data_IF_431564601056
#
_entry.id   IF_431564601056
#
_cell.length_a   1.000
_cell.length_b   1.000
_cell.length_c   1.000
_cell.angle_alpha   90.00
_cell.angle_beta   90.00
_cell.angle_gamma   90.00
#
_symmetry.space_group_name_H-M   'P 1'
#
loop_
_entity.id
_entity.type
_entity.pdbx_description
1 polymer ?
#
# COMPACT_ATOMS: atom_id res chain seq x y z
N UNK A 1 12.30 -16.17 -6.87
CA UNK A 1 11.23 -15.54 -8.10
C UNK A 1 11.70 -14.39 -8.58
N UNK A 2 12.23 -13.95 -9.71
CA UNK A 2 12.39 -12.81 -10.62
C UNK A 2 11.00 -11.91 -10.73
N UNK A 3 11.17 -10.54 -10.82
CA UNK A 3 9.76 -10.25 -11.45
C UNK A 3 10.40 -8.64 -12.36
N UNK A 4 9.23 -8.79 -13.05
CA UNK A 4 9.39 -7.53 -14.38
C UNK A 4 8.65 -6.98 -14.08
N UNK A 5 8.97 -5.63 -14.29
CA UNK A 5 8.01 -4.09 -13.93
C UNK A 5 7.95 -3.16 -15.51
N UNK A 6 6.70 -3.64 -15.79
CA UNK A 6 6.77 -2.71 -17.03
C UNK A 6 6.31 -1.23 -16.58
N UNK A 7 7.38 -0.36 -17.37
CA UNK A 7 7.20 1.07 -16.74
C UNK A 7 7.73 2.04 -18.08
N UNK A 8 7.53 1.56 -19.38
CA UNK A 8 7.67 2.45 -20.47
C UNK A 8 6.86 3.40 -21.27
N UNK A 9 5.65 3.33 -20.70
CA UNK A 9 4.76 4.02 -20.73
C UNK A 9 4.66 5.54 -20.66
N UNK A 10 4.03 6.53 -21.73
CA UNK A 10 4.11 8.14 -21.65
C UNK A 10 3.36 8.34 -20.46
N UNK A 11 2.44 7.52 -20.38
CA UNK A 11 1.27 7.97 -19.28
C UNK A 11 0.39 9.51 -19.37
N UNK A 12 0.27 9.77 -20.64
CA UNK A 12 -0.32 11.44 -21.23
C UNK A 12 -1.43 11.66 -20.69
N UNK A 13 -2.03 10.65 -20.33
CA UNK A 13 -3.27 11.16 -19.18
C UNK A 13 -3.41 11.58 -18.03
N UNK A 14 -2.35 11.33 -17.43
CA UNK A 14 -1.86 11.74 -15.82
C UNK A 14 -1.23 13.32 -16.10
N UNK A 15 -0.18 13.83 -17.55
CA UNK A 15 0.72 14.70 -17.24
C UNK A 15 0.70 15.58 -16.44
N UNK A 16 -0.54 16.20 -16.76
CA UNK A 16 -0.92 17.61 -16.09
C UNK A 16 -0.69 17.47 -14.27
N UNK A 17 -0.88 16.23 -13.80
CA UNK A 17 -1.07 15.80 -12.38
C UNK A 17 0.49 15.22 -12.31
N UNK A 18 0.96 14.95 -12.68
CA UNK A 18 2.81 14.19 -12.59
C UNK A 18 3.28 15.58 -12.59
N UNK A 19 3.37 16.54 -13.03
CA UNK A 19 4.45 17.47 -13.83
C UNK A 19 5.70 16.79 -14.87
N UNK A 20 4.60 16.33 -15.68
CA UNK A 20 5.42 15.62 -16.78
C UNK A 20 6.28 14.09 -16.09
N UNK A 21 6.25 13.49 -15.14
CA UNK A 21 6.94 12.71 -14.48
C UNK A 21 6.15 11.40 -15.05
N UNK A 22 6.80 10.38 -14.99
CA UNK A 22 6.42 8.99 -15.38
C UNK A 22 5.15 8.21 -14.21
N UNK A 23 3.74 7.65 -14.48
CA UNK A 23 2.99 7.59 -13.56
C UNK A 23 2.83 6.92 -12.71
N UNK A 24 3.91 6.15 -12.73
CA UNK A 24 4.61 5.15 -11.59
C UNK A 24 5.13 6.23 -10.19
N UNK A 25 5.26 6.73 -10.38
CA UNK A 25 6.07 8.13 -9.51
C UNK A 25 4.56 8.81 -9.38
N UNK A 26 3.55 8.99 -9.62
CA UNK A 26 2.35 9.96 -8.82
C UNK A 26 2.51 9.26 -7.19
N UNK A 27 2.76 10.55 -6.51
CA UNK A 27 2.46 10.11 -5.78
C UNK A 27 1.36 9.21 -4.56
N UNK A 28 1.34 8.23 -3.53
CA UNK A 28 0.03 8.06 -3.06
C UNK A 28 0.54 7.49 -1.84
N UNK A 29 -0.34 8.67 -0.75
CA UNK A 29 0.00 8.73 0.53
C UNK A 29 1.61 9.00 0.90
N UNK A 30 1.87 10.24 -0.19
CA UNK A 30 3.45 10.71 0.45
C UNK A 30 4.74 10.24 -0.21
N UNK A 31 4.51 8.85 -1.07
CA UNK A 31 5.42 8.25 -1.72
C UNK A 31 4.97 7.87 -2.75
N UNK A 32 5.93 7.62 -3.76
CA UNK A 32 5.65 7.13 -5.14
C UNK A 32 4.76 6.06 -5.25
N UNK A 33 4.15 5.47 -5.97
CA UNK A 33 3.18 4.40 -6.59
C UNK A 33 4.37 3.07 -6.44
N UNK A 34 5.40 3.25 -7.31
CA UNK A 34 6.37 2.12 -7.75
C UNK A 34 7.27 1.41 -6.43
N UNK A 35 7.37 2.86 -5.55
CA UNK A 35 7.74 2.07 -4.14
C UNK A 35 7.35 1.32 -3.23
N UNK A 36 5.98 1.87 -3.24
CA UNK A 36 4.76 0.78 -3.23
C UNK A 36 4.87 -0.76 -3.37
N UNK A 37 4.94 -1.01 -4.98
CA UNK A 37 5.18 -2.04 -5.51
C UNK A 37 6.52 -3.19 -5.05
N UNK A 38 7.40 -2.00 -5.10
CA UNK A 38 8.92 -2.78 -4.88
C UNK A 38 8.99 -3.14 -3.63
N UNK A 39 8.34 -2.18 -2.37
CA UNK A 39 8.62 -2.85 -0.93
C UNK A 39 7.48 -4.07 -1.00
N UNK A 40 6.22 -4.17 -1.38
CA UNK A 40 5.46 -5.28 -1.56
C UNK A 40 6.76 -6.71 -2.27
N UNK A 41 7.02 -5.97 -3.25
CA UNK A 41 7.99 -7.76 -3.78
C UNK A 41 8.88 -7.76 -2.70
N UNK A 42 9.65 -6.96 -2.11
CA UNK A 42 10.79 -7.18 -1.01
C UNK A 42 10.17 -7.96 0.11
N UNK A 43 8.82 -7.35 0.72
CA UNK A 43 8.46 -7.96 2.04
C UNK A 43 7.79 -9.16 1.83
N UNK A 44 7.78 -9.97 0.78
CA UNK A 44 7.24 -11.29 -0.19
C UNK A 44 8.86 -12.34 -0.76
N UNK A 45 10.15 -11.28 -0.39
CA UNK A 45 11.25 -12.49 -0.91
C UNK A 45 11.17 -12.44 -2.79
N UNK A 46 10.94 -11.36 -2.85
CA UNK A 46 10.78 -11.67 -4.61
C UNK A 46 11.81 -10.41 -5.33
N UNK A 47 12.77 -11.53 -5.91
CA UNK A 47 13.85 -10.76 -6.45
C UNK A 47 14.57 -11.88 -6.78
N UNK A 48 16.07 -11.19 -8.01
CA UNK A 48 16.04 -9.80 -8.57
C UNK A 48 14.71 -9.25 -8.90
N UNK A 49 14.25 -7.78 -9.67
CA UNK A 49 14.06 -7.00 -10.08
C UNK A 49 14.13 -6.42 -11.15
N UNK A 50 13.75 -6.98 -12.07
CA UNK A 50 14.40 -5.59 -13.44
C UNK A 50 12.81 -4.63 -13.67
N UNK A 51 13.06 -3.32 -13.66
CA UNK A 51 12.33 -2.28 -14.51
C UNK A 51 12.52 -2.02 -15.85
N UNK A 52 11.77 -2.46 -16.61
CA UNK A 52 11.43 -2.15 -18.45
C UNK A 52 11.22 -0.12 -18.30
N UNK A 53 11.92 0.11 -18.72
CA UNK A 53 11.30 1.90 -18.76
C UNK A 53 11.43 2.41 -20.25
N UNK A 54 11.01 3.65 -19.73
CA UNK A 54 10.89 4.42 -21.16
C UNK A 54 10.78 5.39 -21.31
N UNK A 55 9.89 6.24 -21.34
CA UNK A 55 9.62 7.90 -20.77
C UNK A 55 10.25 8.35 -19.81
N UNK A 56 10.87 9.29 -19.77
CA UNK A 56 11.70 9.78 -18.97
C UNK A 56 12.15 9.02 -17.62
N UNK A 57 12.92 8.02 -18.07
CA UNK A 57 13.41 7.01 -17.69
C UNK A 57 14.38 7.68 -16.84
N UNK A 58 15.04 8.53 -16.22
CA UNK A 58 16.11 9.29 -15.71
C UNK A 58 15.10 9.38 -14.30
N UNK A 59 13.77 9.76 -14.27
CA UNK A 59 13.01 10.16 -13.11
C UNK A 59 12.98 9.36 -12.16
N UNK A 60 12.77 8.06 -13.08
CA UNK A 60 12.60 6.87 -12.41
C UNK A 60 13.84 6.29 -11.92
N UNK A 61 14.94 6.18 -12.09
CA UNK A 61 16.39 5.98 -11.97
C UNK A 61 16.41 6.72 -10.53
N UNK A 62 16.59 8.24 -10.55
CA UNK A 62 16.57 9.27 -9.80
C UNK A 62 16.14 8.44 -8.27
N UNK A 63 14.74 8.22 -8.30
CA UNK A 63 13.65 7.72 -7.06
C UNK A 63 13.79 6.25 -6.46
N UNK A 64 14.07 5.41 -7.85
CA UNK A 64 14.26 4.02 -7.65
C UNK A 64 15.70 3.34 -6.92
N UNK A 65 16.42 4.37 -7.69
CA UNK A 65 18.11 3.89 -7.57
C UNK A 65 18.84 2.33 -8.38
N UNK A 66 19.51 2.07 -7.28
CA UNK A 66 19.82 0.53 -7.37
C UNK A 66 19.42 -0.65 -7.01
N UNK A 67 17.91 -0.54 -6.30
CA UNK A 67 17.27 -1.54 -5.99
C UNK A 67 16.45 -2.45 -6.83
N UNK A 68 16.85 -2.19 -8.49
CA UNK A 68 16.01 -3.06 -9.45
C UNK A 68 17.49 -2.89 -10.47
N UNK A 69 17.26 -3.57 -11.48
CA UNK A 69 18.18 -3.78 -12.75
C UNK A 69 17.14 -3.07 -13.65
N UNK A 70 17.81 -2.25 -14.88
CA UNK A 70 16.77 -1.46 -15.87
C UNK A 70 17.34 -2.15 -17.25
N UNK A 71 15.89 -2.12 -18.15
CA UNK A 71 15.87 -2.31 -19.44
C UNK A 71 15.57 -1.04 -19.99
N UNK A 72 15.88 -0.04 -21.05
CA UNK A 72 14.99 0.60 -21.48
C UNK A 72 14.86 0.30 -23.07
N UNK A 73 13.44 1.04 -23.12
CA UNK A 73 12.74 0.70 -24.22
C UNK A 73 12.71 2.50 -25.27
N UNK A 74 13.80 2.39 -25.98
CA UNK A 74 13.80 3.53 -26.76
C UNK A 74 13.16 3.61 -28.15
N UNK A 75 12.28 2.90 -27.49
CA UNK A 75 11.11 3.01 -28.92
C UNK A 75 9.87 3.29 -28.38
N UNK A 76 9.89 3.60 -27.25
CA UNK A 76 8.73 3.44 -26.24
C UNK A 76 6.96 4.07 -26.69
N UNK A 77 7.49 5.15 -27.96
CA UNK A 77 6.29 5.94 -28.37
C UNK A 77 5.45 5.41 -29.80
N UNK A 78 5.98 4.21 -30.39
CA UNK A 78 6.08 3.08 -31.12
C UNK A 78 5.51 1.95 -31.08
N UNK A 79 6.00 1.81 -29.52
CA UNK A 79 5.81 -0.04 -29.24
C UNK A 79 4.85 0.07 -28.03
N UNK A 80 4.89 -1.22 -27.61
CA UNK A 80 3.68 -1.21 -26.31
C UNK A 80 4.56 -2.50 -25.76
N UNK A 81 3.58 -2.64 -24.61
CA UNK A 81 3.69 -3.56 -23.21
C UNK A 81 4.45 -4.92 -23.76
N UNK A 82 4.05 -5.39 -25.06
CA UNK A 82 4.46 -6.37 -25.33
C UNK A 82 5.93 -6.51 -25.95
N UNK A 83 6.24 -5.47 -26.30
CA UNK A 83 7.44 -5.39 -26.84
C UNK A 83 8.65 -5.05 -25.39
N UNK A 84 7.90 -4.13 -24.45
CA UNK A 84 8.52 -3.82 -23.37
C UNK A 84 9.26 -5.40 -22.88
N UNK A 85 8.29 -6.28 -22.50
CA UNK A 85 8.51 -7.69 -22.16
C UNK A 85 9.23 -8.62 -23.18
N UNK A 86 8.91 -8.36 -24.38
CA UNK A 86 10.42 -8.67 -25.31
C UNK A 86 11.87 -8.08 -24.76
N UNK A 87 11.79 -7.28 -24.72
CA UNK A 87 13.34 -6.56 -24.44
C UNK A 87 13.78 -7.05 -23.08
N UNK A 88 13.06 -8.04 -22.33
CA UNK A 88 13.04 -8.18 -20.86
C UNK A 88 13.60 -9.48 -20.84
N UNK A 89 13.52 -10.60 -21.95
CA UNK A 89 13.69 -12.15 -22.28
C UNK A 89 14.81 -12.31 -21.84
N UNK A 90 15.83 -11.82 -22.49
CA UNK A 90 17.18 -12.16 -22.50
C UNK A 90 17.63 -12.20 -20.53
N UNK A 91 16.95 -11.65 -19.55
CA UNK A 91 17.17 -11.18 -18.23
C UNK A 91 16.59 -12.25 -17.65
N UNK A 92 15.25 -13.07 -18.46
CA UNK A 92 14.31 -13.74 -17.30
C UNK A 92 15.16 -14.79 -17.16
N UNK A 93 15.20 -15.57 -16.62
CA UNK A 93 15.95 -17.13 -15.99
C UNK A 93 15.37 -18.42 -15.90
N UNK A 94 13.89 -17.93 -15.86
CA UNK A 94 12.81 -19.03 -15.04
C UNK A 94 11.46 -18.29 -14.51
N UNK A 95 11.33 -18.95 -13.33
CA UNK A 95 9.64 -18.49 -12.80
C UNK A 95 9.99 -16.63 -12.72
N UNK A 96 8.70 -15.93 -12.88
CA UNK A 96 8.58 -14.73 -13.22
C UNK A 96 7.30 -14.25 -12.71
N UNK A 97 7.36 -13.10 -11.83
CA UNK A 97 6.12 -12.60 -11.59
C UNK A 97 6.47 -11.33 -12.94
N UNK A 98 4.88 -11.01 -13.13
CA UNK A 98 5.03 -9.47 -14.13
C UNK A 98 3.90 -8.64 -14.05
N UNK A 99 4.29 -7.40 -13.58
CA UNK A 99 3.65 -6.71 -13.68
C UNK A 99 3.49 -5.05 -13.95
N UNK A 100 1.95 -4.49 -13.96
CA UNK A 100 2.33 -2.91 -14.44
C UNK A 100 2.86 -1.90 -13.29
N UNK A 101 3.42 -1.16 -13.85
CA UNK A 101 3.94 -0.19 -12.94
C UNK A 101 2.80 0.89 -12.35
N UNK A 102 1.70 0.63 -12.80
CA UNK A 102 0.85 1.91 -12.38
C UNK A 102 -0.60 0.99 -11.36
N UNK A 103 -0.12 -0.52 -11.42
CA UNK A 103 -1.27 -0.83 -10.42
C UNK A 103 -0.38 -0.56 -8.67
N UNK A 104 -1.57 0.16 -8.09
CA UNK A 104 -1.24 0.02 -6.46
C UNK A 104 -2.84 -1.04 -6.26
N UNK A 105 -1.58 -1.68 -5.17
CA UNK A 105 -2.51 -2.77 -4.72
C UNK A 105 -2.49 -3.23 -2.94
N UNK A 106 -3.18 -3.94 -2.66
CA UNK A 106 -2.87 -4.47 -1.37
C UNK A 106 -1.76 -5.79 -1.10
N UNK A 107 -0.83 -5.55 -0.47
CA UNK A 107 0.38 -6.54 -0.62
C UNK A 107 -0.45 -8.26 -0.58
N UNK A 108 -1.33 -8.09 -0.09
CA UNK A 108 -1.97 -9.15 0.65
C UNK A 108 -2.39 -9.99 -1.11
N UNK A 109 -2.81 -9.38 -1.56
CA UNK A 109 -2.93 -9.40 -3.56
C UNK A 109 -1.66 -10.18 -3.92
N UNK A 110 -0.91 -9.95 -3.54
CA UNK A 110 0.65 -10.82 -3.94
C UNK A 110 0.63 -12.09 -3.20
N UNK A 111 0.92 -12.14 -1.94
CA UNK A 111 0.49 -13.24 -0.91
C UNK A 111 -0.57 -14.38 -1.87
N UNK A 112 -1.46 -13.87 -1.79
CA UNK A 112 -2.28 -14.93 -2.74
C UNK A 112 -2.22 -15.63 -3.77
N UNK A 113 -1.51 -14.62 -4.69
CA UNK A 113 -0.73 -15.07 -6.17
C UNK A 113 0.67 -16.26 -5.57
N UNK A 114 1.07 -15.78 -4.63
CA UNK A 114 2.65 -16.65 -4.58
C UNK A 114 2.29 -17.88 -3.76
N UNK A 115 1.03 -17.94 -3.13
CA UNK A 115 0.08 -19.54 -2.53
C UNK A 115 0.04 -20.53 -3.64
N UNK A 116 -0.39 -19.83 -4.75
CA UNK A 116 -0.55 -20.69 -5.58
C UNK A 116 0.23 -21.53 -6.45
N UNK A 117 0.27 -22.64 -7.21
CA UNK A 117 1.55 -23.32 -7.21
C UNK A 117 1.42 -23.45 -8.71
N UNK A 118 0.79 -22.93 -9.27
CA UNK A 118 0.83 -22.54 -11.06
C UNK A 118 0.73 -21.27 -10.97
N UNK A 119 1.05 -21.13 -12.85
CA UNK A 119 0.92 -20.00 -13.74
C UNK A 119 -0.55 -19.45 -13.33
N UNK A 120 -0.46 -18.15 -13.01
CA UNK A 120 -2.10 -17.72 -12.49
C UNK A 120 -1.84 -16.40 -12.34
N UNK A 121 -3.05 -15.57 -12.55
CA UNK A 121 -3.31 -14.30 -12.75
C UNK A 121 -4.41 -13.70 -11.88
N UNK A 122 -4.06 -12.51 -11.41
CA UNK A 122 -4.67 -11.92 -10.47
C UNK A 122 -5.84 -11.37 -11.07
N UNK A 123 -7.22 -11.42 -10.71
CA UNK A 123 -8.34 -11.24 -11.22
C UNK A 123 -9.60 -10.87 -10.16
N UNK A 124 -10.09 -9.40 -10.36
CA UNK A 124 -11.28 -9.28 -9.33
C UNK A 124 -12.56 -9.57 -10.16
N UNK A 125 -13.23 -10.15 -8.89
CA UNK A 125 -14.96 -10.86 -10.06
C UNK A 125 -16.00 -9.17 -9.54
N UNK A 126 -15.49 -8.47 -8.49
CA UNK A 126 -16.60 -7.55 -8.25
C UNK A 126 -16.17 -5.98 -9.02
N UNK A 127 -14.86 -6.15 -9.95
CA UNK A 127 -14.82 -4.66 -10.93
C UNK A 127 -15.48 -4.49 -11.56
N UNK A 128 -16.00 -3.30 -12.36
CA UNK A 128 -16.90 -3.05 -13.74
C UNK A 128 -16.10 -3.81 -14.49
N UNK A 129 -17.12 -4.41 -15.49
CA UNK A 129 -16.38 -4.84 -16.89
C UNK A 129 -17.06 -4.00 -18.12
N UNK A 130 -16.29 -2.59 -17.92
CA UNK A 130 -16.34 -1.96 -18.67
C UNK A 130 -15.54 -2.17 -20.34
N UNK A 131 -15.73 -1.10 -21.26
CA UNK A 131 -14.35 -1.07 -22.67
C UNK A 131 -12.89 -1.42 -22.08
N UNK A 132 -12.81 -0.27 -21.51
CA UNK A 132 -11.79 0.01 -20.93
C UNK A 132 -11.13 -1.20 -19.73
N UNK A 133 -11.65 -2.28 -19.46
CA UNK A 133 -10.97 -2.84 -18.50
C UNK A 133 -10.57 -4.67 -19.05
N UNK A 134 -9.66 -4.95 -18.39
CA UNK A 134 -9.31 -6.28 -19.90
C UNK A 134 -10.22 -7.29 -19.14
N UNK A 135 -10.97 -8.01 -19.28
CA UNK A 135 -11.92 -9.21 -18.82
C UNK A 135 -11.07 -10.66 -19.09
N UNK A 136 -11.80 -11.32 -18.12
CA UNK A 136 -10.99 -12.37 -18.00
C UNK A 136 -12.40 -13.70 -18.07
N UNK A 137 -12.10 -14.51 -18.77
CA UNK A 137 -13.47 -15.50 -18.90
C UNK A 137 -12.56 -16.83 -18.30
N UNK A 138 -13.36 -17.06 -17.33
CA UNK A 138 -12.54 -18.51 -16.20
C UNK A 138 -13.97 -19.47 -16.10
N UNK A 139 -13.18 -21.15 -16.50
CA UNK A 139 -13.95 -22.38 -16.17
C UNK A 139 -13.47 -22.94 -15.42
N UNK A 140 -14.41 -23.24 -13.82
CA UNK A 140 -13.49 -23.60 -12.77
C UNK A 140 -13.02 -22.50 -12.29
N UNK A 141 -11.30 -23.26 -12.42
CA UNK A 141 -10.09 -22.09 -11.77
C UNK A 141 -9.35 -21.73 -13.13
N UNK A 142 -9.47 -22.61 -13.78
CA UNK A 142 -8.76 -22.08 -15.32
C UNK A 142 -9.12 -20.65 -16.30
N UNK A 143 -8.36 -20.21 -16.59
CA UNK A 143 -8.70 -19.17 -17.27
C UNK A 143 -8.47 -19.83 -18.84
N UNK A 144 -9.90 -19.21 -19.68
CA UNK A 144 -9.97 -20.01 -20.53
C UNK A 144 -9.86 -18.31 -22.13
N UNK A 145 -9.71 -17.44 -21.46
CA UNK A 145 -9.95 -16.35 -22.49
C UNK A 145 -9.59 -15.06 -21.99
N UNK A 146 -9.12 -13.79 -22.25
CA UNK A 146 -8.29 -12.65 -21.94
C UNK A 146 -8.37 -11.60 -22.65
N UNK A 147 -9.28 -10.42 -22.22
CA UNK A 147 -9.44 -9.16 -23.33
C UNK A 147 -10.37 -8.23 -23.08
N UNK A 148 -9.72 -6.80 -23.95
CA UNK A 148 -10.41 -6.16 -23.64
C UNK A 148 -12.11 -5.98 -24.27
N UNK A 149 -11.68 -6.29 -25.80
CA UNK A 149 -12.90 -6.93 -26.74
C UNK A 149 -13.85 -8.36 -26.14
N UNK A 150 -13.39 -8.72 -25.15
CA UNK A 150 -14.42 -10.16 -24.45
C UNK A 150 -15.74 -9.37 -24.06
N UNK A 151 -17.00 -9.94 -24.71
CA UNK A 151 -18.33 -9.95 -23.97
C UNK A 151 -18.84 -9.58 -22.65
N UNK A 152 -19.04 -8.45 -21.53
CA UNK A 152 -18.96 -8.36 -20.34
C UNK A 152 -19.67 -9.68 -19.57
N UNK A 153 -20.99 -10.49 -20.18
CA UNK A 153 -21.54 -11.58 -20.02
C UNK A 153 -20.54 -12.76 -19.80
N UNK A 154 -19.40 -12.53 -20.50
CA UNK A 154 -18.56 -14.00 -20.81
C UNK A 154 -17.21 -13.73 -20.12
N UNK A 155 -17.22 -12.74 -19.01
CA UNK A 155 -16.55 -12.40 -18.40
C UNK A 155 -16.49 -12.67 -16.95
N UNK A 156 -15.78 -12.75 -16.16
CA UNK A 156 -16.02 -13.66 -14.58
C UNK A 156 -15.34 -12.10 -13.70
N UNK A 157 -14.89 -11.59 -14.14
CA UNK A 157 -13.99 -10.39 -13.39
C UNK A 157 -12.89 -9.82 -14.40
N UNK A 158 -12.35 -8.48 -13.78
CA UNK A 158 -11.15 -7.71 -14.72
C UNK A 158 -10.01 -8.51 -14.26
N UNK A 159 -8.63 -8.50 -15.18
CA UNK A 159 -7.53 -9.13 -14.67
C UNK A 159 -6.66 -7.32 -14.29
N UNK A 160 -5.87 -7.77 -13.23
CA UNK A 160 -5.15 -6.76 -12.53
C UNK A 160 -3.65 -6.23 -13.50
N UNK A 161 -3.39 -7.12 -14.23
CA UNK A 161 -1.96 -6.83 -14.80
C UNK A 161 -1.09 -7.74 -14.09
N UNK A 162 -1.19 -8.26 -13.25
CA UNK A 162 -0.55 -9.10 -12.24
C UNK A 162 -0.05 -10.39 -12.25
N UNK A 163 0.49 -10.88 -12.78
CA UNK A 163 0.60 -12.63 -13.48
C UNK A 163 2.10 -12.87 -13.00
N UNK A 164 1.82 -13.98 -12.39
CA UNK A 164 2.88 -15.28 -11.83
C UNK A 164 2.85 -16.32 -13.06
N UNK A 165 4.75 -16.62 -13.38
CA UNK A 165 4.69 -17.65 -14.41
C UNK A 165 5.70 -18.46 -13.92
N UNK A 166 5.37 -19.94 -13.90
CA UNK A 166 6.08 -21.02 -13.31
C UNK A 166 7.03 -21.17 -14.62
N UNK A 167 7.92 -22.13 -14.54
CA UNK A 167 8.98 -22.71 -15.86
C UNK A 167 8.43 -22.63 -17.20
N UNK A 168 7.23 -23.32 -17.40
CA UNK A 168 6.87 -23.99 -18.73
C UNK A 168 5.63 -22.84 -19.16
N UNK A 169 5.27 -21.49 -18.08
CA UNK A 169 4.28 -20.38 -18.20
C UNK A 169 5.25 -19.89 -19.13
N UNK A 170 6.65 -19.16 -18.31
CA UNK A 170 7.50 -18.35 -18.66
C UNK A 170 7.83 -18.61 -19.60
N UNK A 171 8.09 -20.30 -20.25
CA UNK A 171 9.06 -20.44 -21.94
C UNK A 171 7.59 -20.10 -22.64
N UNK A 172 6.68 -20.75 -22.71
CA UNK A 172 5.68 -20.10 -23.11
C UNK A 172 5.02 -18.33 -23.64
N UNK A 173 5.23 -17.94 -22.70
CA UNK A 173 5.35 -16.00 -22.38
C UNK A 173 6.38 -16.04 -23.21
N UNK A 174 7.38 -16.50 -22.99
CA UNK A 174 8.53 -15.34 -23.70
C UNK A 174 8.55 -15.87 -25.53
N UNK A 175 8.42 -17.24 -25.66
CA UNK A 175 8.18 -17.64 -26.99
C UNK A 175 6.88 -16.91 -27.70
N UNK A 176 5.77 -16.54 -27.04
CA UNK A 176 4.69 -16.16 -27.54
C UNK A 176 5.12 -14.76 -28.18
N UNK A 177 5.82 -13.94 -26.80
CA UNK A 177 6.29 -12.44 -26.97
C UNK A 177 7.26 -12.25 -28.32
N UNK A 178 7.99 -13.14 -28.31
CA UNK A 178 9.17 -13.18 -29.25
C UNK A 178 8.54 -13.56 -31.11
N UNK A 179 7.59 -14.11 -31.02
CA UNK A 179 6.61 -14.72 -32.62
C UNK A 179 5.69 -13.46 -32.24
N UNK A 180 4.93 -12.98 -31.22
CA UNK A 180 4.19 -11.71 -32.25
C UNK A 180 5.60 -10.16 -32.51
N UNK A 181 6.11 -10.46 -31.80
CA UNK A 181 7.36 -9.22 -32.21
C UNK A 181 7.85 -9.75 -33.38
N UNK A 182 8.54 -10.90 -33.79
CA UNK A 182 9.24 -10.73 -35.53
C UNK A 182 7.45 -10.88 -36.38
N UNK A 183 6.10 -11.00 -36.03
CA UNK A 183 5.75 -11.01 -37.09
C UNK A 183 5.04 -9.04 -37.26
N UNK A 184 5.70 -8.46 -36.47
CA UNK A 184 5.54 -6.93 -36.43
C UNK A 184 4.58 -6.43 -35.30
N UNK A 185 4.32 -7.24 -34.58
CA UNK A 185 3.36 -6.77 -33.64
C UNK A 185 3.75 -6.11 -32.25
N UNK A 186 4.51 -5.22 -32.50
CA UNK A 186 5.36 -4.74 -31.89
C UNK A 186 4.07 -3.79 -30.55
N UNK A 187 3.17 -3.02 -31.41
CA UNK A 187 2.32 -2.37 -31.08
C UNK A 187 1.72 -3.23 -30.11
N UNK A 188 1.41 -4.09 -29.95
CA UNK A 188 0.19 -5.23 -28.54
C UNK A 188 0.89 -4.90 -27.64
N UNK A 189 -0.58 -5.17 -26.84
CA UNK A 189 -0.35 -4.99 -25.20
C UNK A 189 0.33 -6.38 -25.05
N UNK A 190 0.63 -6.42 -23.83
CA UNK A 190 1.33 -7.98 -23.42
C UNK A 190 -0.05 -9.23 -23.06
N UNK A 191 -1.23 -8.58 -22.81
CA UNK A 191 -2.16 -9.52 -22.56
C UNK A 191 -2.37 -10.05 -24.18
N UNK A 192 -2.33 -9.52 -24.72
CA UNK A 192 -2.38 -10.46 -26.35
C UNK A 192 -1.46 -11.51 -26.16
N UNK A 193 -0.21 -11.89 -26.04
CA UNK A 193 0.59 -13.29 -25.81
C UNK A 193 -0.21 -14.04 -24.62
N UNK A 194 0.04 -13.17 -23.37
CA UNK A 194 -1.09 -13.73 -22.11
C UNK A 194 -2.43 -14.59 -22.89
N UNK A 195 -3.26 -13.86 -23.49
CA UNK A 195 -4.27 -14.95 -24.32
C UNK A 195 -3.95 -15.96 -25.02
N UNK A 196 -2.72 -16.09 -25.64
CA UNK A 196 -2.17 -16.80 -26.51
C UNK A 196 -1.73 -18.02 -25.85
N UNK A 197 -0.97 -17.90 -24.72
CA UNK A 197 -0.47 -18.46 -23.80
C UNK A 197 -1.37 -19.34 -22.88
N UNK A 198 -2.32 -18.84 -22.49
CA UNK A 198 -4.01 -19.74 -21.49
C UNK A 198 -4.14 -20.53 -22.49
N UNK A 199 -4.21 -20.29 -23.72
CA UNK A 199 -4.33 -21.78 -24.61
C UNK A 199 -3.44 -22.93 -24.82
N UNK A 200 -1.98 -22.60 -24.63
CA UNK A 200 -1.02 -23.65 -24.61
C UNK A 200 -0.88 -23.81 -23.22
N UNK A 201 -0.76 -23.52 -22.05
CA UNK A 201 -0.74 -23.72 -21.20
C UNK A 201 -1.39 -23.79 -20.13
N UNK A 202 -1.46 -24.60 -18.61
CA UNK A 202 -2.67 -23.60 -18.14
C UNK A 202 -2.30 -22.96 -16.89
N UNK A 203 -3.38 -21.95 -17.40
CA UNK A 203 -2.93 -20.30 -16.32
C UNK A 203 -4.69 -20.57 -16.01
N UNK A 204 -4.15 -20.20 -14.07
CA UNK A 204 -5.24 -20.26 -13.56
C UNK A 204 -5.44 -18.56 -12.58
N UNK A 205 -7.06 -18.07 -12.68
CA UNK A 205 -7.84 -17.45 -12.24
C UNK A 205 -7.30 -17.49 -10.41
N UNK A 206 -6.84 -15.76 -9.77
CA UNK A 206 -6.73 -15.75 -8.32
C UNK A 206 -7.74 -15.01 -7.92
N UNK A 207 -8.80 -15.15 -7.95
CA UNK A 207 -9.28 -14.19 -7.42
C UNK A 207 -9.54 -13.15 -5.82
N UNK A 208 -9.83 -11.84 -6.33
CA UNK A 208 -8.67 -11.03 -5.30
C UNK A 208 -9.85 -9.82 -4.73
N UNK A 209 -10.67 -10.13 -5.13
CA UNK A 209 -12.13 -9.67 -4.46
C UNK A 209 -12.37 -9.16 -3.00
N UNK A 210 -12.81 -7.90 -2.87
CA UNK A 210 -12.63 -7.61 -1.61
C UNK A 210 -11.40 -7.01 -0.77
N UNK A 211 -10.27 -7.11 -1.90
CA UNK A 211 -9.20 -6.23 -0.98
C UNK A 211 -8.99 -5.06 -2.27
N UNK A 212 -8.19 -4.14 -1.57
CA UNK A 212 -8.36 -2.57 -2.20
C UNK A 212 -7.15 -2.69 -3.82
N UNK A 213 -7.68 -2.33 -4.73
CA UNK A 213 -6.44 -1.92 -5.56
C UNK A 213 -7.40 -1.16 -6.22
N UNK A 214 -6.26 -0.30 -7.50
CA UNK A 214 -6.38 0.57 -8.77
C UNK A 214 -5.72 0.53 -9.78
N UNK A 215 -6.31 0.83 -10.90
CA UNK A 215 -4.60 1.18 -11.81
C UNK A 215 -5.09 2.44 -12.39
N UNK A 216 -4.09 2.99 -11.78
CA UNK A 216 -3.23 5.12 -12.02
C UNK A 216 -3.51 4.96 -13.73
N UNK A 217 -4.67 5.84 -13.96
CA UNK A 217 -4.33 5.33 -15.88
C UNK A 217 -5.01 6.95 -16.10
N UNK A 218 -5.83 7.55 -14.86
CA UNK A 218 -6.50 8.96 -15.55
C UNK A 218 -6.60 9.96 -13.87
N UNK A 219 -6.78 10.83 -14.05
CA UNK A 219 -6.89 11.92 -12.89
C UNK A 219 -7.87 10.97 -11.84
N UNK A 220 -8.79 10.82 -11.79
CA UNK A 220 -9.81 10.26 -10.92
C UNK A 220 -9.19 8.96 -10.65
N UNK A 221 -8.98 8.09 -10.87
CA UNK A 221 -7.87 7.12 -10.58
C UNK A 221 -6.79 7.24 -9.25
N UNK A 222 -5.98 8.58 -9.51
CA UNK A 222 -4.94 8.96 -8.64
C UNK A 222 -6.08 9.51 -7.17
N UNK A 223 -6.96 10.09 -7.84
CA UNK A 223 -8.08 10.56 -6.43
C UNK A 223 -8.45 9.35 -5.88
N UNK A 224 -8.90 8.19 -6.22
CA UNK A 224 -9.46 6.86 -5.56
C UNK A 224 -8.09 6.29 -5.18
N UNK A 225 -6.95 6.02 -5.71
CA UNK A 225 -5.86 5.92 -5.08
C UNK A 225 -5.57 6.25 -3.81
N UNK A 226 -5.46 7.36 -3.54
CA UNK A 226 -5.20 8.05 -2.43
C UNK A 226 -6.69 8.59 -1.48
N UNK A 227 -7.89 8.59 -1.62
CA UNK A 227 -9.19 8.89 -0.71
C UNK A 227 -9.34 7.29 -0.44
N UNK A 228 -9.56 6.57 -1.34
CA UNK A 228 -10.04 5.17 -0.89
C UNK A 228 -9.26 4.52 -0.54
N UNK A 229 -8.21 3.64 -1.60
CA UNK A 229 -7.41 2.22 -2.10
C UNK A 229 -6.39 2.43 -0.78
N UNK A 230 -5.82 3.56 -1.04
CA UNK A 230 -4.53 3.50 0.02
C UNK A 230 -5.31 3.84 1.65
N UNK A 231 -6.07 3.88 1.83
CA UNK A 231 -6.80 4.42 3.30
C UNK A 231 -7.37 2.34 3.88
N UNK A 232 -7.88 1.78 2.80
CA UNK A 232 -8.70 0.77 2.89
C UNK A 232 -7.34 -0.36 2.66
N UNK A 233 -6.19 -0.30 2.33
CA UNK A 233 -4.69 -1.20 2.36
C UNK A 233 -4.34 -1.02 3.65
N UNK A 234 -4.20 0.36 4.51
CA UNK A 234 -3.85 0.54 5.36
C UNK A 234 -4.70 -0.50 6.64
N UNK A 235 -5.88 -0.34 6.62
CA UNK A 235 -6.94 -1.16 7.49
C UNK A 235 -6.51 -2.34 7.55
N UNK A 236 -6.82 -2.69 6.44
CA UNK A 236 -6.63 -4.10 5.86
C UNK A 236 -5.43 -4.83 6.78
N UNK A 237 -4.21 -4.01 6.63
CA UNK A 237 -2.65 -4.70 7.07
C UNK A 237 -2.78 -4.41 8.76
N UNK A 238 -3.51 -3.30 9.06
CA UNK A 238 -3.78 -2.99 11.20
C UNK A 238 -4.35 -3.85 11.63
N UNK A 239 -5.66 -4.41 10.62
CA UNK A 239 -6.40 -5.33 10.81
C UNK A 239 -5.55 -6.94 10.89
N UNK A 240 -4.47 -7.47 9.77
CA UNK A 240 -3.87 -8.62 10.15
C UNK A 240 -3.26 -8.64 11.26
N UNK A 241 -2.39 -7.11 11.17
CA UNK A 241 -1.40 -7.38 12.30
C UNK A 241 -1.97 -7.40 13.83
N UNK A 242 -3.44 -6.71 14.40
CA UNK A 242 -3.22 -6.93 15.29
C UNK A 242 -3.84 -8.34 15.92
N UNK A 243 -4.69 -9.30 14.38
CA UNK A 243 -4.71 -10.33 14.22
C UNK A 243 -3.78 -11.54 14.79
N UNK A 244 -2.82 -11.28 14.07
CA UNK A 244 -1.74 -12.08 14.45
C UNK A 244 -1.17 -11.63 15.80
N UNK A 245 -1.07 -10.57 16.25
CA UNK A 245 -0.77 -10.07 17.84
C UNK A 245 -1.65 -11.02 18.52
N UNK A 246 -2.64 -11.00 18.39
CA UNK A 246 -3.96 -11.49 19.34
C UNK A 246 -3.80 -13.16 18.99
N UNK A 247 -3.54 -13.53 18.47
CA UNK A 247 -3.62 -15.24 17.91
C UNK A 247 -2.09 -15.70 18.75
N UNK A 248 -0.83 -14.71 18.43
CA UNK A 248 0.43 -14.98 19.15
C UNK A 248 0.23 -15.03 20.43
N UNK A 249 -0.29 -14.04 20.71
CA UNK A 249 -0.75 -13.52 22.58
C UNK A 249 -2.15 -14.86 22.79
N UNK A 250 -3.20 -15.13 22.42
CA UNK A 250 -3.67 -16.22 22.30
C UNK A 250 -3.16 -17.62 22.49
N UNK A 251 -2.13 -17.89 21.50
CA UNK A 251 -1.23 -19.26 21.60
C UNK A 251 -0.43 -18.92 23.29
N UNK A 252 0.25 -17.92 23.29
CA UNK A 252 1.18 -17.78 24.24
C UNK A 252 0.39 -17.41 25.90
N UNK A 253 -1.16 -16.98 25.61
CA UNK A 253 -1.66 -16.92 26.74
C UNK A 253 -2.52 -18.23 26.78
N UNK A 254 -2.27 -19.59 25.86
CA UNK A 254 -2.50 -20.36 26.25
C UNK A 254 -1.50 -21.63 26.76
N UNK A 255 -0.52 -21.11 26.29
CA UNK A 255 0.87 -21.96 27.39
C UNK A 255 1.08 -21.16 28.32
N UNK A 256 1.10 -19.80 28.62
CA UNK A 256 1.39 -19.08 29.87
C UNK A 256 0.05 -19.73 30.85
N UNK A 257 -1.44 -20.01 30.56
CA UNK A 257 -2.63 -20.41 30.92
C UNK A 257 -2.07 -22.29 31.92
N UNK A 258 -1.85 -22.87 30.66
CA UNK A 258 -1.20 -24.44 31.29
C UNK A 258 -0.19 -24.49 32.33
N UNK A 259 0.85 -22.82 32.16
CA UNK A 259 1.87 -23.31 32.96
C UNK A 259 1.36 -21.98 34.23
N UNK A 260 0.35 -21.69 34.35
CA UNK A 260 0.12 -20.93 35.52
C UNK A 260 -1.27 -21.90 35.56
N UNK A 261 -1.80 -22.26 35.55
CA UNK A 261 -2.64 -23.70 36.31
C UNK A 261 -1.62 -24.68 36.89
N UNK A 262 -0.49 -25.15 36.52
CA UNK A 262 0.40 -25.39 37.19
C UNK A 262 1.49 -24.17 38.28
N UNK A 263 1.01 -23.41 38.03
CA UNK A 263 1.73 -22.43 39.04
C UNK A 263 0.49 -21.40 40.02
N UNK A 264 -0.77 -21.59 39.75
CA UNK A 264 -1.81 -21.14 40.42
C UNK A 264 -2.11 -22.05 41.77
N UNK A 265 -1.62 -23.22 41.93
CA UNK A 265 -1.45 -24.09 43.05
C UNK A 265 -0.86 -23.54 44.40
N UNK A 266 0.05 -22.10 44.04
CA UNK A 266 0.89 -21.51 44.87
C UNK A 266 1.09 -19.91 44.84
N UNK A 267 0.33 -19.42 45.56
CA UNK A 267 0.61 -18.06 46.13
C UNK A 267 -0.53 -16.88 44.99
N UNK A 268 -0.66 -16.06 46.53
CA UNK A 268 -1.80 -15.18 46.33
C UNK A 268 -1.51 -13.39 45.88
N UNK A 269 -2.20 -12.79 45.15
CA UNK A 269 -2.40 -11.90 45.18
C UNK A 269 -1.18 -10.47 45.00
N UNK A 270 -1.27 -9.39 43.52
CA UNK A 270 -0.93 -7.94 44.16
C UNK A 270 -1.49 -7.98 42.34
N UNK A 271 -2.36 -6.21 42.92
CA UNK A 271 -3.01 -5.66 42.32
C UNK A 271 -2.30 -4.99 40.53
N UNK A 272 -2.90 -4.67 39.93
CA UNK A 272 -1.77 -3.65 38.99
C UNK A 272 -1.75 -1.67 39.46
N UNK A 273 -0.65 -1.81 39.65
CA UNK A 273 -0.56 -0.02 39.36
C UNK A 273 -1.04 0.44 38.50
N UNK A 274 -1.64 2.04 38.11
CA UNK A 274 -2.01 2.98 38.05
C UNK A 274 -0.68 3.36 37.11
N UNK A 275 -0.09 2.77 35.65
CA UNK A 275 0.74 3.99 35.32
C UNK A 275 0.40 5.30 34.60
N UNK A 276 1.49 6.20 35.66
CA UNK A 276 1.54 7.55 35.26
C UNK A 276 2.27 8.27 34.17
N UNK A 277 1.12 8.83 33.37
CA UNK A 277 1.97 9.33 31.44
C UNK A 277 2.59 11.07 31.63
N UNK A 278 3.74 11.32 31.76
CA UNK A 278 4.33 12.04 30.98
C UNK A 278 4.11 12.64 29.97
N UNK A 279 3.87 14.27 29.54
CA UNK A 279 3.80 14.51 28.47
C UNK A 279 5.20 14.69 27.61
N UNK A 280 5.93 14.59 26.47
CA UNK A 280 7.25 14.74 25.42
C UNK A 280 6.72 15.73 24.92
N UNK A 281 6.81 16.98 25.28
CA UNK A 281 7.25 18.33 24.03
C UNK A 281 8.15 17.61 22.67
N UNK A 282 7.17 18.57 21.69
CA UNK A 282 7.81 18.20 20.59
C UNK A 282 8.82 19.26 20.46
N UNK A 283 9.92 18.81 19.36
CA UNK A 283 11.27 20.05 19.00
C UNK A 283 9.97 20.94 18.09
N UNK A 284 10.49 21.94 18.60
CA UNK A 284 10.50 23.64 17.59
C UNK A 284 8.68 23.64 17.61
N UNK A 285 7.83 23.03 18.35
CA UNK A 285 6.68 23.43 17.91
C UNK A 285 6.07 24.38 19.00
N UNK A 286 5.04 24.90 18.92
CA UNK A 286 4.46 25.96 19.91
C UNK A 286 3.65 25.20 20.39
N UNK A 287 2.82 25.04 21.81
CA UNK A 287 2.10 24.81 22.32
C UNK A 287 0.97 25.33 22.50
N UNK A 288 0.14 24.92 22.40
CA UNK A 288 -1.74 25.66 21.97
C UNK A 288 -2.61 24.55 23.40
N UNK A 289 -3.24 25.58 23.55
CA UNK A 289 -4.31 25.51 24.68
C UNK A 289 -5.69 24.63 24.36
N UNK A 290 -6.25 23.34 24.33
CA UNK A 290 -7.36 22.80 24.19
C UNK A 290 -8.57 23.23 25.43
N UNK A 291 -9.52 23.67 25.11
CA UNK A 291 -10.79 23.63 26.31
C UNK A 291 -11.15 22.44 26.23
N UNK A 292 -11.44 21.78 27.48
CA UNK A 292 -12.19 20.62 27.72
C UNK A 292 -12.60 20.97 29.05
N UNK A 293 -14.06 19.99 29.31
CA UNK A 293 -14.69 20.65 30.79
C UNK A 293 -13.93 20.03 32.25
N UNK A 294 -12.92 19.16 32.13
CA UNK A 294 -11.82 19.09 32.92
C UNK A 294 -11.03 20.40 33.21
N UNK A 295 -11.11 21.65 32.49
CA UNK A 295 -9.93 22.59 32.37
C UNK A 295 -8.99 22.80 30.95
N UNK A 296 -7.92 23.26 30.88
CA UNK A 296 -7.36 23.51 29.61
C UNK A 296 -5.79 22.44 29.67
N UNK A 297 -6.10 22.19 28.44
CA UNK A 297 -4.91 21.01 28.43
C UNK A 297 -4.05 21.56 27.26
N UNK A 298 -2.45 20.84 27.27
CA UNK A 298 -1.62 20.98 26.57
C UNK A 298 -1.34 20.49 25.52
N UNK A 299 -1.41 21.17 24.23
CA UNK A 299 -1.36 20.23 23.23
C UNK A 299 -0.23 21.21 22.19
N UNK A 300 -0.05 20.26 20.73
CA UNK A 300 0.49 21.02 19.87
C UNK A 300 0.12 20.70 18.39
N UNK A 301 0.15 21.82 17.73
CA UNK A 301 -0.69 22.04 16.38
C UNK A 301 0.41 21.82 15.43
N UNK A 302 -0.56 19.87 14.41
CA UNK A 302 0.25 20.08 13.21
C UNK A 302 -0.95 20.04 12.27
N UNK A 303 -0.53 20.80 10.90
CA UNK A 303 -1.71 21.22 10.07
C UNK A 303 -0.93 20.51 8.78
N UNK A 304 -2.14 20.36 7.79
CA UNK A 304 -1.84 19.61 6.65
C UNK A 304 -0.46 20.00 5.91
N UNK A 305 0.50 18.53 5.66
CA UNK A 305 1.71 18.88 5.10
C UNK A 305 2.98 19.30 6.17
N UNK A 306 2.34 19.64 7.11
CA UNK A 306 3.51 20.14 8.32
C UNK A 306 3.96 18.84 9.09
N UNK A 307 4.91 18.71 9.46
CA UNK A 307 5.58 18.07 10.27
C UNK A 307 5.69 18.06 11.75
N UNK A 308 5.22 17.27 12.91
CA UNK A 308 5.74 17.49 14.20
C UNK A 308 6.81 17.08 14.76
N UNK A 309 7.62 16.92 14.86
CA UNK A 309 8.75 15.77 15.48
C UNK A 309 8.95 15.76 17.17
N UNK A 310 9.63 14.85 17.92
CA UNK A 310 9.69 14.60 19.32
C UNK A 310 11.40 13.74 19.50
N UNK A 311 11.66 14.02 20.35
CA UNK A 311 12.75 13.40 20.49
C UNK A 311 12.34 12.21 22.30
N UNK A 312 12.29 10.89 22.12
CA UNK A 312 12.06 10.28 22.86
C UNK A 312 12.96 9.14 23.31
N UNK A 313 13.44 8.95 24.44
CA UNK A 313 13.84 7.25 24.70
C UNK A 313 13.19 6.29 24.78
N UNK A 314 13.41 4.95 23.63
CA UNK A 314 12.78 3.91 23.75
C UNK A 314 13.37 2.86 24.77
N UNK A 315 12.36 1.74 24.69
CA UNK A 315 12.25 0.74 26.11
C UNK A 315 10.97 1.04 27.08
N UNK A 316 10.17 1.98 26.75
CA UNK A 316 9.12 1.98 27.29
C UNK A 316 8.03 2.48 25.75
N UNK A 317 6.30 2.13 26.25
CA UNK A 317 5.31 1.96 25.78
C UNK A 317 5.43 3.84 25.36
N UNK A 318 5.71 4.43 24.14
CA UNK A 318 4.99 5.50 23.68
C UNK A 318 3.51 5.64 23.41
N UNK A 319 2.74 6.82 23.51
CA UNK A 319 1.13 7.10 23.69
C UNK A 319 1.40 8.06 22.84
N UNK A 320 0.42 8.55 21.25
CA UNK A 320 0.36 9.69 20.66
C UNK A 320 -1.14 9.58 20.60
N UNK A 321 -1.62 10.83 21.22
CA UNK A 321 -3.20 10.75 20.77
C UNK A 321 -3.15 12.40 20.29
N UNK A 322 -4.32 12.59 19.32
CA UNK A 322 -4.71 13.24 18.19
C UNK A 322 -6.46 13.88 18.29
N UNK A 323 -6.51 14.50 17.96
CA UNK A 323 -7.71 15.86 17.73
C UNK A 323 -8.09 15.90 16.49
N UNK A 324 -8.62 15.56 15.89
CA UNK A 324 -8.96 16.43 14.48
C UNK A 324 -9.61 17.81 14.67
N UNK A 325 -9.05 18.99 13.83
CA UNK A 325 -9.85 20.43 14.33
C UNK A 325 -10.88 20.03 13.01
N UNK A 326 -12.15 20.31 13.44
CA UNK A 326 -13.40 19.66 12.11
C UNK A 326 -13.35 21.38 11.30
N UNK A 327 -13.70 20.99 10.05
CA UNK A 327 -14.32 22.20 8.72
C UNK A 327 -14.88 22.59 9.41
N UNK A 328 -15.09 23.88 9.18
CA UNK A 328 -16.75 24.26 9.39
C UNK A 328 -17.44 24.10 8.76
N UNK A 329 -17.15 22.97 7.45
CA UNK A 329 -18.87 22.70 6.60
C UNK A 329 -19.25 21.54 7.16
N UNK A 330 -17.97 20.52 8.15
CA UNK A 330 -18.18 19.05 8.62
C UNK A 330 -18.13 18.98 9.70
N UNK A 331 -19.33 19.48 10.78
CA UNK A 331 -19.33 19.58 12.21
C UNK A 331 -19.74 17.77 13.18
N UNK A 332 -19.69 17.30 12.00
CA UNK A 332 -20.26 15.41 12.70
C UNK A 332 -18.94 14.39 13.38
N UNK A 333 -18.40 14.51 12.11
CA UNK A 333 -17.28 13.28 11.84
C UNK A 333 -16.28 13.88 10.71
N UNK A 334 -15.18 13.06 11.02
CA UNK A 334 -14.07 13.43 9.71
C UNK A 334 -12.94 12.77 9.84
N UNK A 335 -12.76 11.99 8.28
CA UNK A 335 -11.44 11.29 8.47
C UNK A 335 -10.36 12.11 8.50
N UNK A 336 -8.86 11.37 8.96
CA UNK A 336 -7.51 12.00 8.69
C UNK A 336 -6.76 10.66 8.74
N UNK A 337 -5.34 10.68 8.29
CA UNK A 337 -4.27 10.28 7.94
C UNK A 337 -2.96 10.86 8.42
N UNK A 338 -2.64 10.19 9.64
CA UNK A 338 -0.55 10.61 10.25
C UNK A 338 0.27 9.53 9.81
N UNK A 339 0.95 10.25 9.39
CA UNK A 339 2.29 9.34 9.04
C UNK A 339 3.13 9.54 10.09
N UNK A 340 3.81 8.37 10.63
CA UNK A 340 5.18 8.06 12.07
C UNK A 340 6.20 7.43 11.08
N UNK A 341 6.73 8.48 11.22
CA UNK A 341 8.67 7.87 10.75
C UNK A 341 9.53 7.81 12.00
N UNK A 342 10.46 7.13 12.48
CA UNK A 342 11.31 6.76 13.27
C UNK A 342 12.64 7.36 12.81
N UNK A 343 13.21 7.89 13.10
CA UNK A 343 15.03 8.31 12.67
C UNK A 343 15.07 8.58 11.14
N UNK A 344 13.94 9.18 10.37
CA UNK A 344 13.71 9.25 9.40
C UNK A 344 12.97 8.28 8.37
N UNK A 345 13.27 7.05 8.94
CA UNK A 345 12.79 5.56 8.34
C UNK A 345 11.07 5.68 8.54
N UNK A 346 10.03 5.63 7.49
CA UNK A 346 8.73 5.19 7.49
C UNK A 346 8.54 4.16 8.92
N UNK A 347 7.66 4.61 10.16
CA UNK A 347 7.58 3.29 10.98
C UNK A 347 6.21 3.25 10.81
N UNK A 348 5.08 3.39 10.94
CA UNK A 348 3.75 2.94 10.17
C UNK A 348 2.88 4.54 10.09
N UNK A 349 1.66 4.18 9.84
CA UNK A 349 0.35 4.86 9.23
C UNK A 349 -0.73 4.56 9.55
N UNK A 350 -1.42 5.59 10.16
CA UNK A 350 -3.16 5.49 10.73
C UNK A 350 -4.12 6.25 10.37
N UNK A 351 -5.03 5.34 9.83
CA UNK A 351 -6.39 6.73 9.30
C UNK A 351 -7.27 6.22 10.29
N UNK A 352 -7.34 7.85 10.81
CA UNK A 352 -8.69 7.55 11.91
C UNK A 352 -9.95 8.25 11.32
N UNK A 353 -11.15 7.66 12.30
CA UNK A 353 -12.47 8.48 12.12
C UNK A 353 -12.83 9.19 13.13
N UNK A 354 -12.57 10.36 13.34
CA UNK A 354 -12.81 11.40 14.72
C UNK A 354 -14.55 11.82 14.30
N UNK A 355 -14.92 11.26 15.34
CA UNK A 355 -16.44 11.82 15.60
C UNK A 355 -16.41 12.87 16.53
N UNK A 356 -17.65 14.01 16.66
CA UNK A 356 -17.26 15.11 17.06
C UNK A 356 -17.23 15.15 18.82
N UNK A 357 -16.42 15.79 19.65
CA UNK A 357 -16.68 15.84 21.00
C UNK A 357 -17.01 17.06 21.08
N UNK A 358 -18.26 16.84 21.60
CA UNK A 358 -19.57 18.09 21.63
C UNK A 358 -19.36 18.85 23.22
N UNK A 359 -17.59 17.84 24.04
CA UNK A 359 -17.36 18.85 25.59
C UNK A 359 -16.32 19.47 24.81
N UNK A 360 -14.98 19.16 23.79
CA UNK A 360 -14.06 20.16 23.50
C UNK A 360 -14.75 20.77 22.56
N UNK A 361 -13.63 22.59 22.55
CA UNK A 361 -13.52 23.40 21.41
C UNK A 361 -12.08 23.67 21.41
N UNK A 362 -10.98 23.76 19.87
CA UNK A 362 -9.99 24.68 19.87
C UNK A 362 -10.33 26.20 19.18
N UNK A 363 -10.45 27.53 19.86
CA UNK A 363 -10.22 28.70 19.13
C UNK A 363 -11.64 28.78 19.02
N UNK A 364 -12.77 28.27 19.41
CA UNK A 364 -14.34 27.84 18.84
C UNK A 364 -14.56 27.37 17.84
N UNK A 365 -13.86 26.46 17.24
CA UNK A 365 -13.85 25.58 16.50
C UNK A 365 -14.57 24.14 16.90
N UNK A 366 -15.25 22.77 16.58
CA UNK A 366 -15.43 21.78 16.85
C UNK A 366 -14.05 20.79 16.96
N UNK A 367 -13.84 19.88 17.54
CA UNK A 367 -13.09 18.93 17.83
C UNK A 367 -13.55 17.69 17.88
N UNK A 368 -12.85 16.92 17.21
CA UNK A 368 -13.13 15.57 17.43
C UNK A 368 -12.27 14.72 18.24
N UNK A 369 -13.22 13.69 18.63
CA UNK A 369 -12.87 12.96 20.18
C UNK A 369 -11.84 12.26 19.69
N UNK A 370 -10.81 11.52 21.05
CA UNK A 370 -9.32 11.16 20.83
C UNK A 370 -9.10 10.09 20.43
N UNK A 371 -8.08 10.01 19.59
CA UNK A 371 -7.34 8.96 18.90
C UNK A 371 -6.38 8.56 19.69
N UNK A 372 -5.58 7.50 19.51
CA UNK A 372 -4.49 6.74 20.16
C UNK A 372 -3.59 6.25 19.56
N UNK A 373 -2.55 6.08 19.05
CA UNK A 373 -1.78 5.44 18.83
C UNK A 373 -0.77 4.90 19.82
N UNK A 374 -0.40 3.48 20.11
CA UNK A 374 0.73 3.30 21.15
C UNK A 374 1.60 2.29 20.38
N UNK A 375 2.70 2.53 20.53
CA UNK A 375 3.86 1.56 19.83
C UNK A 375 5.12 1.82 20.83
N UNK A 376 6.29 0.60 20.75
CA UNK A 376 7.43 0.39 21.50
C UNK A 376 8.63 0.60 20.60
N UNK A 377 9.71 1.58 20.81
CA UNK A 377 10.70 1.78 20.23
C UNK A 377 11.61 0.65 21.08
N UNK A 378 12.61 0.19 20.33
CA UNK A 378 14.02 -0.53 20.70
C UNK A 378 14.74 0.96 22.15
N UNK A 379 14.81 -0.04 22.96
CA UNK A 379 15.96 1.22 23.58
C UNK A 379 17.01 2.21 23.01
N UNK A 380 17.24 2.89 23.20
CA UNK A 380 17.97 4.07 22.88
C UNK A 380 17.08 5.28 22.42
N UNK A 381 17.60 6.37 22.02
CA UNK A 381 17.34 7.89 21.67
C UNK A 381 16.73 7.84 20.29
N UNK A 382 14.94 7.99 20.00
CA UNK A 382 15.00 8.02 18.97
C UNK A 382 14.12 9.56 18.83
N UNK A 383 14.17 9.76 17.27
CA UNK A 383 13.43 11.16 16.45
C UNK A 383 12.21 10.72 16.25
N UNK A 384 11.14 10.67 16.08
CA UNK A 384 9.71 10.55 16.14
C UNK A 384 8.92 11.54 15.53
N UNK A 385 8.78 11.47 14.32
CA UNK A 385 7.77 12.58 13.50
C UNK A 385 6.44 12.00 12.77
N UNK A 386 5.43 12.76 13.39
CA UNK A 386 4.19 12.71 12.67
C UNK A 386 3.99 13.64 11.58
N UNK A 387 3.45 13.02 10.56
CA UNK A 387 2.67 14.23 9.61
C UNK A 387 1.50 13.93 9.10
N UNK A 388 0.49 15.52 9.31
CA UNK A 388 -0.55 15.68 8.71
C UNK A 388 -0.76 14.87 7.63
N UNK A 389 -1.14 13.99 6.94
CA UNK A 389 -0.98 13.55 5.15
C UNK A 389 -2.36 13.91 4.30
N UNK A 390 -3.25 13.61 4.65
CA UNK A 390 -4.71 13.50 4.34
C UNK A 390 -5.63 13.92 5.70
N UNK A 391 -7.00 14.47 5.44
CA UNK A 391 -8.01 14.02 5.73
C UNK A 391 -9.09 15.67 5.73
N UNK A 392 -10.38 15.37 6.12
CA UNK A 392 -11.48 16.26 5.98
C UNK A 392 -11.03 17.38 6.91
N UNK A 393 -9.82 17.55 7.70
CA UNK A 393 -9.98 18.68 8.36
C UNK A 393 -8.59 19.50 8.48
N UNK A 394 -8.39 21.04 8.91
CA UNK A 394 -6.94 21.54 8.23
C UNK A 394 -5.89 21.66 8.96
N UNK A 395 -6.05 20.67 10.40
CA UNK A 395 -5.35 20.60 11.23
C UNK A 395 -5.32 19.54 11.98
N UNK A 396 -4.53 18.55 12.78
CA UNK A 396 -4.55 18.04 14.30
C UNK A 396 -3.82 18.38 15.18
N UNK A 397 -4.71 18.71 16.66
CA UNK A 397 -4.22 18.57 17.53
C UNK A 397 -3.09 17.13 18.20
N UNK A 398 -1.75 17.27 18.82
CA UNK A 398 -1.37 16.51 18.58
C UNK A 398 -0.92 16.01 20.33
N UNK A 399 -0.81 15.13 21.14
CA UNK A 399 0.15 14.88 22.54
C UNK A 399 0.31 13.69 22.05
N UNK A 400 1.95 13.89 23.01
CA UNK A 400 3.20 12.83 23.18
C UNK A 400 3.02 12.55 24.19
N UNK A 401 3.06 11.36 24.82
CA UNK A 401 3.28 10.54 26.09
C UNK A 401 4.08 9.71 26.48
N UNK A 402 4.36 9.45 27.59
CA UNK A 402 5.28 7.92 27.68
C UNK A 402 5.12 8.15 29.48
N UNK A 403 5.19 6.68 29.83
CA UNK A 403 5.21 6.42 31.31
C UNK A 403 6.21 7.16 32.10
N UNK A 404 6.12 7.94 33.12
CA UNK A 404 6.80 8.50 34.56
C UNK A 404 7.45 7.97 34.78
#
# INVERSE_FOLDING_TARGET
MQAVILAGGVGSRLETLTDGKPKCLAEIGGRPLILHQLEALSDHGIGPVLMVVGYNHEAIRAVVGQRVEYVVNERFRDTNSLYSLWLAREWIKGPFLLLNADLFFDPEILARLLEDPGNVLAYDSTSSRGREQTKVAIRGRKVIDLGKDLPPASARGESLGLLKFEPDGATAMLDTAKQLVEQGQEQAWVIEATRAVCKMVPLYGVNVAGLPWTEVDFPHDLEEARSEVWPAIWKGRWRRAVYWKRTRWAVAGLVALVLAVAGWLASTRVGPASVDWENVPPLGAAAVRLTVPTGRQKWWLLRRGDSVSAQVDGGAPLRIEFRLIMAPQRTDSGRYVVAVSVDGTPHDWDAFTASRDSAATFQGRAVGDRDRLQFELPPGRHIVQFTLVAGHGDALLVRIRRPE
#
